data_IF_088371802505
#
_entry.id   IF_088371802505
#
_cell.length_a   1.000
_cell.length_b   1.000
_cell.length_c   1.000
_cell.angle_alpha   90.00
_cell.angle_beta   90.00
_cell.angle_gamma   90.00
#
_symmetry.space_group_name_H-M   'P 1'
#
loop_
_entity.id
_entity.type
_entity.pdbx_description
1 polymer ?
#
# COMPACT_ATOMS: atom_id res chain seq x y z
N UNK A 1 11.10 -4.60 4.23
CA UNK A 1 9.54 -4.43 4.92
C UNK A 1 9.10 -5.12 6.00
N UNK A 2 9.34 -6.88 5.85
CA UNK A 2 8.68 -7.86 6.59
C UNK A 2 9.59 -7.85 7.45
N UNK A 3 10.73 -8.09 7.20
CA UNK A 3 12.01 -8.06 8.41
C UNK A 3 12.21 -7.21 8.86
N UNK A 4 12.32 -6.09 8.73
CA UNK A 4 11.88 -4.56 9.54
C UNK A 4 10.37 -4.62 10.75
N UNK A 5 9.11 -5.56 9.85
CA UNK A 5 8.09 -5.25 10.88
C UNK A 5 8.27 -6.78 11.54
N UNK A 6 9.01 -7.75 11.30
CA UNK A 6 8.74 -8.65 12.15
C UNK A 6 10.02 -8.22 13.67
N UNK A 7 11.02 -7.76 13.42
CA UNK A 7 11.91 -6.89 14.60
C UNK A 7 11.25 -5.72 14.58
N UNK A 8 10.71 -5.10 14.40
CA UNK A 8 9.47 -3.97 15.24
C UNK A 8 8.81 -4.42 16.30
N UNK A 9 7.92 -5.63 15.77
CA UNK A 9 6.98 -6.41 16.67
C UNK A 9 7.64 -7.13 17.87
N UNK A 10 8.79 -7.54 17.04
CA UNK A 10 9.66 -8.23 18.60
C UNK A 10 10.15 -7.22 19.65
N UNK A 11 10.67 -6.28 19.17
CA UNK A 11 10.93 -5.16 19.76
C UNK A 11 9.51 -4.89 20.93
N UNK A 12 8.62 -4.23 20.47
CA UNK A 12 7.05 -4.19 20.92
C UNK A 12 6.85 -5.13 21.90
N UNK A 13 6.95 -6.42 21.74
CA UNK A 13 6.74 -7.42 22.83
C UNK A 13 7.94 -7.38 23.73
N UNK A 14 9.09 -7.11 23.53
CA UNK A 14 10.30 -7.10 24.44
C UNK A 14 9.52 -5.43 25.33
N UNK A 15 9.49 -4.47 25.08
CA UNK A 15 9.15 -3.28 25.71
C UNK A 15 7.67 -3.17 26.26
N UNK A 16 7.02 -4.92 26.64
CA UNK A 16 5.54 -4.37 26.56
C UNK A 16 4.57 -3.98 26.38
N UNK A 17 4.65 -3.45 24.96
CA UNK A 17 3.12 -2.56 24.66
C UNK A 17 1.84 -3.14 24.12
N UNK A 18 2.45 -4.51 23.86
CA UNK A 18 1.04 -5.40 24.63
C UNK A 18 -0.05 -5.61 26.12
N UNK A 19 0.91 -5.20 26.55
CA UNK A 19 0.29 -5.01 28.42
C UNK A 19 -0.05 -3.49 28.52
N UNK A 20 -1.02 -3.15 29.14
CA UNK A 20 -1.08 -1.75 29.97
C UNK A 20 -0.14 -2.24 31.64
N UNK A 21 0.07 -1.16 31.57
CA UNK A 21 0.74 -0.69 32.93
C UNK A 21 -0.05 0.77 33.97
N UNK A 22 -0.73 0.19 35.08
CA UNK A 22 -1.89 0.80 35.59
C UNK A 22 -0.83 2.27 35.87
N UNK A 23 0.51 1.64 36.55
CA UNK A 23 1.34 2.96 37.01
C UNK A 23 1.29 4.24 35.97
N UNK A 24 1.35 4.12 34.67
CA UNK A 24 1.45 5.08 33.86
C UNK A 24 0.42 5.82 33.91
N UNK A 25 0.46 7.18 33.59
CA UNK A 25 -0.01 8.13 33.35
C UNK A 25 -0.70 8.25 32.07
N UNK A 26 -2.32 8.80 32.03
CA UNK A 26 -3.15 8.35 31.11
C UNK A 26 -2.41 8.58 29.41
N UNK A 27 -1.83 9.85 29.22
CA UNK A 27 -1.08 10.10 28.05
C UNK A 27 0.12 9.12 27.98
N UNK A 28 0.69 8.71 28.55
CA UNK A 28 1.57 7.59 28.25
C UNK A 28 1.49 6.18 27.93
N UNK A 29 0.49 6.31 29.04
CA UNK A 29 -0.45 4.53 28.09
C UNK A 29 -1.15 4.80 27.46
N UNK A 30 -1.62 5.48 26.52
CA UNK A 30 -2.59 6.08 25.48
C UNK A 30 -1.54 6.14 24.18
N UNK A 31 -0.35 6.82 23.97
CA UNK A 31 0.28 7.05 23.07
C UNK A 31 0.95 5.18 22.96
N UNK A 32 1.63 4.59 23.88
CA UNK A 32 2.35 3.19 24.02
C UNK A 32 0.83 2.52 23.33
N UNK A 33 -0.60 2.48 23.78
CA UNK A 33 -1.45 1.72 23.28
C UNK A 33 -1.68 1.95 21.47
N UNK A 34 -1.67 3.00 21.37
CA UNK A 34 -1.34 3.76 19.95
C UNK A 34 -0.24 2.80 19.15
N UNK A 35 0.69 3.10 19.43
CA UNK A 35 2.11 2.55 19.28
C UNK A 35 1.87 0.87 18.38
N UNK A 36 1.35 0.36 19.64
CA UNK A 36 1.25 -1.33 19.57
C UNK A 36 0.23 -1.23 18.11
N UNK A 37 -0.77 -1.02 18.55
CA UNK A 37 -1.92 -0.82 17.71
C UNK A 37 -1.69 -0.38 15.65
N UNK A 38 -0.33 0.25 15.87
CA UNK A 38 -0.17 0.96 14.76
C UNK A 38 0.82 -0.27 14.04
N UNK A 39 1.60 -0.96 14.60
CA UNK A 39 2.63 -1.94 14.66
C UNK A 39 1.91 -3.26 14.32
N UNK A 40 0.42 -3.70 14.87
CA UNK A 40 -0.74 -4.50 14.36
C UNK A 40 -1.25 -4.26 13.09
N UNK A 41 -1.52 -3.24 13.19
CA UNK A 41 -2.15 -2.62 11.51
C UNK A 41 -1.06 -2.83 10.27
N UNK A 42 0.00 -2.64 10.59
CA UNK A 42 1.21 -2.87 9.49
C UNK A 42 1.07 -4.25 9.30
N UNK A 43 1.32 -5.02 10.39
CA UNK A 43 1.50 -6.20 10.50
C UNK A 43 0.40 -7.24 9.42
N UNK A 44 -0.85 -6.77 10.01
CA UNK A 44 -1.88 -7.28 9.10
C UNK A 44 -1.96 -6.67 7.89
N UNK A 45 -1.69 -5.72 7.42
CA UNK A 45 -1.88 -5.54 6.02
C UNK A 45 -0.39 -5.76 5.35
N UNK A 46 0.83 -5.87 5.57
CA UNK A 46 1.76 -6.94 5.30
C UNK A 46 1.71 -8.27 5.23
N UNK A 47 0.76 -9.32 5.75
CA UNK A 47 1.01 -10.67 6.28
C UNK A 47 -0.28 -10.85 5.58
N UNK A 48 -0.79 -10.31 4.79
CA UNK A 48 -2.28 -11.08 3.91
C UNK A 48 -3.15 -11.67 4.13
N UNK A 49 -3.38 -12.11 5.60
CA UNK A 49 -3.75 -13.63 6.16
C UNK A 49 -2.44 -14.78 6.10
N UNK A 50 -1.45 -14.33 5.79
CA UNK A 50 -1.01 -15.78 5.88
C UNK A 50 -0.56 -15.75 7.41
N UNK A 51 -0.27 -17.06 8.01
CA UNK A 51 0.27 -17.55 9.35
C UNK A 51 1.45 -17.14 9.44
N UNK A 52 2.45 -18.07 8.40
CA UNK A 52 3.92 -17.42 8.47
C UNK A 52 4.58 -16.13 8.41
N UNK A 53 3.89 -14.58 8.31
CA UNK A 53 3.86 -13.86 8.14
C UNK A 53 3.42 -12.78 9.36
N UNK A 54 2.35 -13.47 10.13
CA UNK A 54 1.87 -12.99 11.06
C UNK A 54 2.81 -12.68 12.19
N UNK A 55 3.12 -11.34 12.68
CA UNK A 55 3.90 -11.60 14.28
C UNK A 55 3.08 -11.02 14.86
N UNK A 56 1.94 -10.19 14.78
CA UNK A 56 1.05 -9.88 15.99
C UNK A 56 -0.33 -10.13 15.64
N UNK A 57 -0.31 -11.60 16.54
CA UNK A 57 -2.41 -11.96 16.64
C UNK A 57 -3.02 -11.01 17.84
N UNK A 58 -4.06 -11.25 17.77
CA UNK A 58 -5.29 -10.41 18.18
C UNK A 58 -4.85 -11.12 19.78
N UNK A 59 -4.57 -12.19 20.22
CA UNK A 59 -4.58 -12.94 21.53
C UNK A 59 -3.42 -12.49 22.14
N UNK A 60 -2.65 -12.12 21.72
CA UNK A 60 -1.30 -11.72 22.41
C UNK A 60 -1.30 -9.95 22.78
N UNK A 61 -2.72 -9.49 22.05
CA UNK A 61 -2.42 -8.16 22.50
C UNK A 61 -3.84 -7.58 23.98
N UNK A 62 -2.66 -7.52 24.80
CA UNK A 62 -3.56 -7.54 26.42
C UNK A 62 -3.90 -5.92 26.43
N UNK A 63 -4.19 -5.37 25.68
CA UNK A 63 -4.71 -3.94 25.42
C UNK A 63 -6.08 -3.60 25.01
N UNK A 64 -6.74 -2.03 25.34
CA UNK A 64 -8.03 -1.92 25.26
C UNK A 64 -7.21 -0.88 23.44
N UNK A 65 -8.73 -1.06 22.99
CA UNK A 65 -8.61 0.20 21.13
C UNK A 65 -8.10 1.51 21.46
N UNK A 66 -7.76 2.22 21.09
CA UNK A 66 -7.05 3.90 21.44
C UNK A 66 -8.79 4.84 21.23
N UNK A 67 -8.30 5.80 22.30
CA UNK A 67 -9.55 6.60 22.95
C UNK A 67 -9.54 7.46 21.46
N UNK A 68 -10.97 8.63 21.67
CA UNK A 68 -11.25 9.61 20.90
C UNK A 68 -10.05 10.49 20.82
N UNK A 69 -9.75 11.73 19.58
CA UNK A 69 -8.25 11.95 19.56
C UNK A 69 -9.06 13.17 20.25
N UNK A 70 -9.89 13.73 20.69
CA UNK A 70 -10.08 14.99 21.71
C UNK A 70 -9.57 14.76 23.27
N UNK A 71 -10.05 13.18 23.53
CA UNK A 71 -9.39 13.19 24.93
C UNK A 71 -8.12 12.58 24.75
N UNK A 72 -7.11 12.19 23.68
CA UNK A 72 -5.80 12.17 23.00
C UNK A 72 -4.92 13.42 23.82
N UNK A 73 -5.50 14.17 23.28
CA UNK A 73 -5.26 15.78 22.71
C UNK A 73 -5.37 16.31 24.09
N UNK A 74 -6.35 16.52 24.72
CA UNK A 74 -6.49 16.86 25.84
C UNK A 74 -6.15 16.10 26.95
N UNK A 75 -5.44 14.96 27.18
CA UNK A 75 -5.02 14.13 28.54
C UNK A 75 -6.09 14.29 29.49
N UNK A 76 -7.19 13.86 28.74
CA UNK A 76 -8.94 13.58 29.05
C UNK A 76 -8.85 12.00 29.64
N UNK A 77 -8.61 11.50 30.72
CA UNK A 77 -8.55 10.50 30.82
C UNK A 77 -9.85 9.38 30.67
N UNK A 78 -9.36 8.29 29.94
CA UNK A 78 -11.06 7.80 29.60
C UNK A 78 -10.73 6.32 29.26
N UNK A 79 -11.46 5.44 29.47
CA UNK A 79 -11.67 4.16 29.79
C UNK A 79 -12.46 3.80 28.33
N UNK A 80 -11.79 2.44 27.37
CA UNK A 80 -12.17 1.92 26.28
C UNK A 80 -12.25 0.60 26.46
N UNK A 81 -12.64 -0.60 25.65
CA UNK A 81 -12.48 -1.61 25.48
C UNK A 81 -11.69 -2.41 24.61
N UNK A 82 -11.49 -3.75 24.83
CA UNK A 82 -10.58 -4.11 23.83
C UNK A 82 -10.81 -4.57 22.42
N UNK A 83 -9.86 -4.95 21.81
CA UNK A 83 -10.83 -5.27 20.20
C UNK A 83 -12.13 -6.22 20.53
N UNK A 84 -11.74 -7.67 21.19
CA UNK A 84 -13.10 -8.65 21.30
C UNK A 84 -13.46 -8.35 22.15
N UNK A 85 -14.41 -7.22 22.41
CA UNK A 85 -15.19 -6.80 23.74
C UNK A 85 -16.49 -8.23 23.99
N UNK A 86 -17.10 -7.89 25.47
CA UNK A 86 -17.85 -8.87 25.66
C UNK A 86 -19.53 -7.75 25.35
N UNK A 87 -20.71 -8.36 24.57
CA UNK A 87 -21.93 -8.17 24.22
C UNK A 87 -22.28 -7.10 25.73
N UNK A 88 -22.31 -5.87 25.42
CA UNK A 88 -22.77 -4.83 26.57
C UNK A 88 -22.00 -3.66 26.83
N UNK A 89 -20.75 -4.09 26.74
CA UNK A 89 -19.76 -2.83 26.82
C UNK A 89 -19.76 -1.99 26.36
N UNK A 90 -19.54 -0.65 26.80
CA UNK A 90 -19.56 0.83 26.86
C UNK A 90 -18.50 0.82 25.72
N UNK A 91 -19.11 0.96 24.43
CA UNK A 91 -18.04 1.33 23.23
C UNK A 91 -18.30 2.59 22.91
N UNK A 92 -18.40 4.10 23.79
CA UNK A 92 -18.47 5.58 23.54
C UNK A 92 -17.51 6.04 23.32
N UNK A 93 -15.98 5.38 24.23
CA UNK A 93 -15.24 6.17 24.59
C UNK A 93 -14.48 5.81 22.83
N UNK A 94 -14.26 4.89 22.10
CA UNK A 94 -13.88 4.13 21.21
C UNK A 94 -13.15 5.54 20.22
N UNK A 95 -12.55 5.89 19.78
CA UNK A 95 -12.15 6.50 18.78
C UNK A 95 -12.09 6.08 17.55
N UNK A 96 -11.49 7.11 16.47
CA UNK A 96 -11.92 6.74 15.21
C UNK A 96 -10.66 5.36 14.84
N UNK A 97 -9.58 5.77 15.38
CA UNK A 97 -8.21 4.68 14.96
C UNK A 97 -9.07 3.18 15.63
N UNK A 98 -9.44 3.25 16.60
CA UNK A 98 -10.11 2.26 17.45
C UNK A 98 -11.13 1.22 16.37
N UNK A 99 -11.94 1.67 15.71
CA UNK A 99 -12.99 1.39 14.54
C UNK A 99 -12.38 1.21 13.30
N UNK A 100 -11.59 1.43 12.56
CA UNK A 100 -10.52 1.43 11.74
C UNK A 100 -9.13 0.16 12.03
N UNK A 101 -9.18 -0.01 13.19
CA UNK A 101 -8.33 -1.30 14.00
C UNK A 101 -9.26 -2.50 14.00
N UNK A 102 -10.66 -2.58 14.03
CA UNK A 102 -11.64 -3.19 14.27
C UNK A 102 -11.76 -3.85 12.71
N UNK A 103 -12.02 -2.93 11.54
CA UNK A 103 -12.37 -2.94 10.19
C UNK A 103 -11.31 -4.05 9.73
N UNK A 104 -9.86 -3.96 10.07
CA UNK A 104 -8.88 -4.51 9.89
C UNK A 104 -8.59 -5.65 10.29
N UNK A 105 -9.25 -6.01 11.87
CA UNK A 105 -9.02 -7.11 12.39
C UNK A 105 -9.97 -8.12 11.55
N UNK A 106 -11.28 -7.77 10.92
CA UNK A 106 -12.17 -8.50 9.84
C UNK A 106 -11.81 -8.72 8.71
N UNK A 107 -10.85 -7.62 8.32
CA UNK A 107 -10.63 -8.03 6.82
C UNK A 107 -8.87 -8.81 6.61
N UNK A 108 -8.16 -8.96 8.33
CA UNK A 108 -7.25 -9.83 8.37
C UNK A 108 -8.23 -12.00 8.15
N UNK A 109 -9.19 -12.09 9.07
CA UNK A 109 -9.60 -12.94 9.08
C UNK A 109 -10.54 -13.40 7.83
N UNK A 110 -10.81 -12.10 6.80
CA UNK A 110 -11.19 -12.51 6.15
C UNK A 110 -10.37 -13.12 4.82
N UNK A 111 -9.23 -12.36 4.91
CA UNK A 111 -8.05 -12.55 3.87
C UNK A 111 -7.90 -14.48 4.36
N UNK A 112 -7.75 -14.87 5.62
CA UNK A 112 -7.64 -16.30 5.91
C UNK A 112 -8.42 -17.03 5.37
N UNK A 113 -9.68 -16.36 5.70
CA UNK A 113 -10.70 -17.45 4.92
C UNK A 113 -10.93 -17.45 3.37
N UNK A 114 -10.34 -16.44 2.84
CA UNK A 114 -9.96 -16.69 1.31
C UNK A 114 -8.96 -17.57 1.17
N UNK A 115 -7.48 -17.32 1.23
CA UNK A 115 -6.58 -18.38 1.40
C UNK A 115 -7.23 -19.94 1.81
N UNK A 116 -8.22 -19.92 2.52
CA UNK A 116 -8.60 -21.14 3.05
C UNK A 116 -9.78 -21.70 1.71
N UNK A 117 -10.06 -21.30 1.47
CA UNK A 117 -11.26 -21.29 0.15
C UNK A 117 -10.26 -21.82 -1.15
N UNK A 118 -9.24 -20.75 -1.46
CA UNK A 118 -8.58 -21.30 -2.54
C UNK A 118 -7.27 -22.34 -2.79
N UNK A 119 -7.19 -22.94 -1.44
CA UNK A 119 -6.06 -23.62 -1.04
C UNK A 119 -6.76 -25.61 -0.68
N UNK A 120 -8.21 -24.92 -0.36
CA UNK A 120 -9.46 -26.28 -0.25
C UNK A 120 -8.89 -26.72 0.85
N UNK A 121 -8.44 -26.32 2.18
CA UNK A 121 -7.92 -26.37 3.51
C UNK A 121 -9.42 -27.00 4.29
N UNK A 122 -10.84 -26.46 4.24
CA UNK A 122 -11.44 -26.68 4.53
C UNK A 122 -12.81 -27.07 3.12
N UNK A 123 -13.71 -27.65 4.08
CA UNK A 123 -15.09 -27.83 2.92
C UNK A 123 -15.59 -26.78 2.45
N UNK A 124 -16.43 -26.73 1.46
CA UNK A 124 -16.49 -25.13 0.71
C UNK A 124 -18.11 -24.84 1.48
N UNK A 125 -18.80 -25.77 1.66
CA UNK A 125 -19.88 -25.61 2.50
C UNK A 125 -20.31 -24.76 3.79
N UNK A 126 -18.75 -25.39 4.75
CA UNK A 126 -18.45 -24.39 6.00
C UNK A 126 -18.10 -23.40 5.75
N UNK A 127 -17.30 -22.92 4.62
CA UNK A 127 -16.34 -21.75 4.23
C UNK A 127 -17.58 -21.23 3.77
N UNK A 128 -18.62 -21.29 3.00
CA UNK A 128 -19.81 -20.23 2.64
C UNK A 128 -20.11 -19.99 3.76
N UNK A 129 -20.69 -20.86 4.73
CA UNK A 129 -21.15 -20.47 5.88
C UNK A 129 -20.97 -19.30 6.97
N UNK A 130 -18.98 -19.62 7.02
CA UNK A 130 -18.16 -18.62 6.99
C UNK A 130 -18.37 -17.32 6.54
N UNK A 131 -18.08 -17.20 5.47
CA UNK A 131 -18.84 -16.12 4.58
C UNK A 131 -19.65 -15.29 4.68
N UNK A 132 -20.86 -16.51 4.77
CA UNK A 132 -21.89 -15.37 5.12
C UNK A 132 -22.11 -14.57 6.90
N UNK A 133 -21.15 -15.35 7.26
CA UNK A 133 -21.00 -14.94 9.03
C UNK A 133 -20.19 -13.57 9.13
N UNK A 134 -19.38 -13.36 8.71
CA UNK A 134 -18.40 -12.85 8.18
C UNK A 134 -18.95 -11.57 7.60
N UNK A 135 -20.53 -11.63 6.76
CA UNK A 135 -20.88 -10.38 5.89
C UNK A 135 -21.93 -9.66 6.73
N UNK A 136 -22.34 -10.97 7.71
CA UNK A 136 -23.38 -10.21 8.97
C UNK A 136 -22.65 -9.26 9.79
N UNK A 137 -21.20 -10.05 10.21
CA UNK A 137 -20.16 -9.24 11.22
C UNK A 137 -20.19 -8.01 10.86
N UNK A 138 -19.57 -7.52 9.33
CA UNK A 138 -19.34 -6.36 8.92
C UNK A 138 -20.80 -5.51 8.69
N UNK A 139 -21.75 -5.77 8.46
CA UNK A 139 -23.22 -5.50 8.65
C UNK A 139 -23.72 -4.65 10.11
N UNK A 140 -23.09 -5.54 10.79
CA UNK A 140 -23.25 -4.98 12.05
C UNK A 140 -22.36 -3.69 12.70
N UNK A 141 -21.31 -3.83 11.97
CA UNK A 141 -20.24 -3.15 12.55
C UNK A 141 -20.68 -1.79 11.78
N UNK A 142 -21.06 -1.71 10.63
CA UNK A 142 -21.64 -0.15 9.90
C UNK A 142 -22.54 -0.05 10.83
N UNK A 143 -23.32 -0.64 11.24
CA UNK A 143 -24.60 -0.69 11.85
C UNK A 143 -24.16 0.26 13.34
N UNK A 144 -23.32 -0.39 13.65
CA UNK A 144 -22.78 0.31 15.39
C UNK A 144 -21.71 1.05 15.11
N UNK A 145 -21.68 2.09 14.04
CA UNK A 145 -20.82 2.89 13.87
C UNK A 145 -21.73 4.43 14.67
N UNK A 146 -20.94 4.81 15.28
CA UNK A 146 -21.12 6.38 16.13
C UNK A 146 -21.73 7.42 14.82
N UNK A 147 -23.18 8.06 14.96
CA UNK A 147 -23.27 8.87 13.72
C UNK A 147 -22.19 9.55 13.36
N UNK A 148 -21.19 10.07 14.02
CA UNK A 148 -20.64 11.07 13.67
C UNK A 148 -19.19 10.60 12.94
N UNK A 149 -18.81 8.95 12.93
CA UNK A 149 -18.21 8.72 11.83
C UNK A 149 -18.61 7.72 10.96
N UNK A 150 -20.29 8.25 10.74
CA UNK A 150 -20.93 7.47 9.52
C UNK A 150 -19.60 8.75 8.24
N UNK A 151 -20.25 7.76 6.67
CA UNK A 151 -19.54 8.30 5.54
C UNK A 151 -20.63 9.44 5.09
N UNK A 152 -19.97 10.62 4.86
CA UNK A 152 -20.38 11.76 4.45
C UNK A 152 -19.47 12.34 4.06
N UNK A 153 -19.86 13.14 2.42
CA UNK A 153 -18.74 14.03 1.81
C UNK A 153 -18.71 15.45 2.40
N UNK A 154 -19.11 16.08 3.28
CA UNK A 154 -19.39 17.11 3.86
C UNK A 154 -18.86 16.77 5.48
N UNK A 155 -18.92 15.68 6.33
CA UNK A 155 -18.19 15.30 7.06
C UNK A 155 -16.78 15.17 7.16
N UNK A 156 -16.79 14.31 5.90
CA UNK A 156 -14.90 14.35 5.32
C UNK A 156 -14.82 16.07 5.43
N UNK A 157 -15.29 16.52 4.40
CA UNK A 157 -14.89 18.10 4.62
C UNK A 157 -14.44 18.97 6.01
N UNK A 158 -15.13 18.52 6.92
CA UNK A 158 -15.40 19.10 8.17
C UNK A 158 -14.11 19.05 8.87
N UNK A 159 -13.12 18.08 8.03
CA UNK A 159 -11.93 17.31 8.78
C UNK A 159 -10.34 17.74 7.94
N UNK A 160 -10.94 18.85 7.57
CA UNK A 160 -9.48 19.49 6.19
C UNK A 160 -8.58 19.95 7.93
N UNK A 161 -7.81 20.09 7.70
CA UNK A 161 -6.36 20.27 8.86
C UNK A 161 -6.57 19.42 9.65
N UNK A 162 -7.51 18.21 10.26
CA UNK A 162 -7.62 17.11 11.06
C UNK A 162 -6.57 15.81 11.28
N UNK A 163 -5.64 15.55 12.05
CA UNK A 163 -5.62 14.13 12.32
C UNK A 163 -6.50 13.40 12.15
N UNK A 164 -7.86 13.47 12.00
CA UNK A 164 -8.50 12.04 11.70
C UNK A 164 -9.02 12.47 10.38
N UNK A 165 -9.08 13.19 9.29
CA UNK A 165 -8.80 13.27 8.03
C UNK A 165 -8.80 11.27 7.39
N UNK A 166 -7.27 11.47 7.35
CA UNK A 166 -6.79 10.40 6.46
C UNK A 166 -7.73 9.21 7.36
N UNK A 167 -7.74 9.00 8.63
CA UNK A 167 -8.04 7.37 9.07
C UNK A 167 -9.80 7.29 9.08
N UNK A 168 -10.66 8.71 8.78
CA UNK A 168 -11.91 8.56 8.23
C UNK A 168 -12.18 8.27 7.03
N UNK A 169 -11.52 8.52 6.12
CA UNK A 169 -11.81 8.35 4.69
C UNK A 169 -11.12 6.60 4.71
N UNK A 170 -9.97 6.32 5.34
CA UNK A 170 -9.96 5.08 5.16
C UNK A 170 -10.63 3.62 6.19
N UNK A 171 -11.36 4.58 6.93
CA UNK A 171 -12.15 3.01 7.48
C UNK A 171 -13.38 3.12 6.32
N UNK A 172 -13.71 3.98 5.69
CA UNK A 172 -15.00 3.24 4.28
C UNK A 172 -14.22 2.39 3.70
N UNK A 173 -12.62 3.38 2.86
CA UNK A 173 -12.58 2.99 2.04
C UNK A 173 -11.65 1.23 2.36
N UNK A 174 -11.67 0.46 3.41
CA UNK A 174 -10.98 -0.46 4.04
C UNK A 174 -12.24 -1.59 4.56
N UNK A 175 -13.40 -0.44 4.69
CA UNK A 175 -14.81 -1.43 5.10
C UNK A 175 -14.96 -1.95 3.67
N UNK A 176 -15.50 -1.17 2.89
CA UNK A 176 -15.65 -1.77 1.20
C UNK A 176 -14.98 -2.70 0.60
N UNK A 177 -13.50 -2.56 0.94
CA UNK A 177 -12.27 -3.12 0.12
C UNK A 177 -12.83 -4.43 1.13
N UNK A 178 -13.25 -4.77 2.26
CA UNK A 178 -13.29 -6.12 3.33
C UNK A 178 -14.31 -6.70 2.10
N UNK A 179 -15.15 -6.64 1.69
CA UNK A 179 -16.02 -7.10 1.31
C UNK A 179 -15.91 -7.26 0.24
N UNK A 180 -14.90 -6.32 -0.93
CA UNK A 180 -14.33 -6.96 -2.14
C UNK A 180 -13.68 -8.75 -1.83
N UNK A 181 -12.34 -8.47 -0.85
CA UNK A 181 -11.72 -9.31 -0.20
C UNK A 181 -12.51 -10.44 -0.06
N UNK A 182 -13.94 -9.91 0.35
CA UNK A 182 -14.68 -11.40 0.95
C UNK A 182 -15.35 -11.96 -0.37
N UNK A 183 -15.64 -11.69 -1.39
CA UNK A 183 -16.08 -12.42 -2.62
C UNK A 183 -15.64 -12.54 -3.75
N UNK A 184 -14.40 -11.89 -3.56
CA UNK A 184 -13.81 -11.67 -4.85
C UNK A 184 -13.10 -13.36 -5.61
N UNK A 185 -12.58 -14.27 -4.65
CA UNK A 185 -12.72 -15.52 -4.70
C UNK A 185 -13.68 -16.61 -6.16
N UNK A 186 -14.59 -15.52 -6.48
CA UNK A 186 -15.76 -15.94 -6.87
C UNK A 186 -15.56 -15.85 -8.55
N UNK A 187 -14.17 -14.45 -8.86
CA UNK A 187 -14.08 -13.80 -10.04
C UNK A 187 -13.25 -14.69 -10.82
N UNK A 188 -13.18 -14.81 -11.89
CA UNK A 188 -12.17 -16.02 -12.55
C UNK A 188 -11.29 -15.21 -13.46
N UNK A 189 -10.01 -15.73 -13.51
CA UNK A 189 -8.92 -14.07 -13.54
C UNK A 189 -7.80 -13.85 -12.24
N UNK A 190 -8.50 -14.35 -11.12
CA UNK A 190 -8.03 -13.53 -9.97
C UNK A 190 -7.17 -14.73 -9.72
N UNK A 191 -5.88 -14.28 -9.45
CA UNK A 191 -4.96 -14.86 -8.35
C UNK A 191 -5.36 -15.51 -6.79
N UNK A 192 -6.59 -14.88 -5.65
CA UNK A 192 -7.47 -14.89 -5.04
C UNK A 192 -8.47 -15.43 -5.58
N UNK A 193 -8.96 -15.79 -6.93
CA UNK A 193 -9.62 -16.33 -7.02
C UNK A 193 -10.12 -18.09 -7.34
N UNK A 194 -10.84 -18.77 -7.30
CA UNK A 194 -11.31 -19.97 -7.68
C UNK A 194 -10.88 -20.33 -9.01
N UNK A 195 -10.36 -21.36 -9.37
CA UNK A 195 -10.68 -21.77 -10.84
C UNK A 195 -11.57 -21.71 -11.37
N UNK A 196 -11.99 -21.48 -12.54
CA UNK A 196 -12.73 -21.23 -13.45
C UNK A 196 -13.93 -23.02 -13.28
N UNK A 197 -13.53 -24.07 -13.15
CA UNK A 197 -14.38 -25.16 -13.35
C UNK A 197 -14.44 -25.45 -11.60
N UNK A 198 -14.26 -25.13 -10.70
CA UNK A 198 -14.64 -25.04 -9.50
C UNK A 198 -15.51 -23.82 -9.25
N UNK A 199 -15.58 -22.67 -9.78
CA UNK A 199 -16.47 -21.59 -9.88
C UNK A 199 -18.10 -22.07 -10.51
N UNK A 200 -18.28 -23.16 -11.32
CA UNK A 200 -19.17 -23.32 -12.01
C UNK A 200 -19.66 -24.89 -11.31
N UNK A 201 -18.70 -25.31 -10.40
CA UNK A 201 -19.95 -26.07 -9.39
C UNK A 201 -19.98 -25.44 -8.02
N UNK A 202 -19.72 -24.15 -7.70
CA UNK A 202 -20.90 -23.42 -6.63
C UNK A 202 -22.01 -23.09 -7.74
N UNK A 203 -23.31 -22.95 -6.91
CA UNK A 203 -24.65 -22.31 -7.74
C UNK A 203 -24.41 -21.28 -8.04
N UNK A 204 -24.74 -20.94 -9.47
CA UNK A 204 -24.69 -19.46 -10.45
C UNK A 204 -25.47 -18.48 -10.01
N UNK A 205 -26.27 -18.57 -9.07
CA UNK A 205 -27.42 -17.60 -8.37
C UNK A 205 -26.53 -16.94 -7.07
N UNK A 206 -25.60 -18.44 -6.50
CA UNK A 206 -24.48 -17.49 -5.76
C UNK A 206 -23.05 -16.61 -5.97
N UNK A 207 -22.66 -17.63 -7.00
CA UNK A 207 -21.54 -16.92 -7.60
C UNK A 207 -22.03 -15.55 -8.64
N UNK A 208 -23.37 -15.33 -8.86
CA UNK A 208 -23.80 -13.75 -9.40
C UNK A 208 -24.16 -12.88 -8.65
N UNK A 209 -24.25 -12.83 -6.98
CA UNK A 209 -24.75 -12.48 -6.00
C UNK A 209 -23.43 -12.12 -5.18
N UNK A 210 -22.58 -12.99 -5.22
CA UNK A 210 -21.13 -12.32 -4.53
C UNK A 210 -20.35 -11.36 -5.79
N UNK A 211 -20.40 -11.43 -7.30
CA UNK A 211 -19.73 -10.56 -7.96
C UNK A 211 -20.82 -9.23 -8.27
N UNK A 212 -21.59 -9.31 -8.29
CA UNK A 212 -22.55 -7.96 -7.94
C UNK A 212 -22.17 -6.98 -6.81
N UNK A 213 -22.37 -7.51 -5.62
CA UNK A 213 -21.71 -7.65 -4.63
C UNK A 213 -20.67 -7.06 -4.13
N UNK A 214 -19.53 -7.70 -5.06
CA UNK A 214 -18.15 -7.44 -5.05
C UNK A 214 -17.80 -5.88 -6.10
N UNK A 215 -18.77 -5.94 -7.01
CA UNK A 215 -18.75 -5.02 -7.83
C UNK A 215 -19.18 -3.46 -7.37
N UNK A 216 -20.19 -3.54 -6.79
CA UNK A 216 -20.94 -2.66 -5.65
C UNK A 216 -19.78 -1.89 -4.76
N UNK A 217 -19.15 -2.77 -4.42
CA UNK A 217 -18.37 -2.55 -3.15
C UNK A 217 -17.22 -1.82 -4.02
N UNK A 218 -16.37 -2.25 -4.83
CA UNK A 218 -15.31 -1.68 -5.79
C UNK A 218 -15.94 -0.40 -6.09
N UNK A 219 -16.95 -0.18 -6.78
CA UNK A 219 -17.78 1.24 -7.03
C UNK A 219 -17.29 2.27 -6.18
N UNK A 220 -17.80 1.72 -4.99
CA UNK A 220 -18.35 2.38 -3.59
C UNK A 220 -17.05 3.06 -2.98
N UNK A 221 -15.83 2.14 -3.56
CA UNK A 221 -14.21 2.79 -3.28
C UNK A 221 -13.98 3.88 -4.06
N UNK A 222 -14.05 3.60 -5.48
CA UNK A 222 -14.24 4.72 -6.57
C UNK A 222 -14.46 5.87 -6.64
N UNK A 223 -15.36 5.92 -5.64
CA UNK A 223 -16.65 7.09 -5.21
C UNK A 223 -16.00 7.79 -4.08
N UNK A 224 -15.15 6.65 -2.99
CA UNK A 224 -15.05 7.53 -1.77
C UNK A 224 -13.70 8.40 -2.16
N UNK A 225 -12.82 7.28 -3.11
CA UNK A 225 -11.47 7.61 -3.68
C UNK A 225 -11.32 9.00 -4.36
N UNK A 226 -12.83 9.65 -4.88
CA UNK A 226 -12.71 10.46 -5.53
C UNK A 226 -13.06 11.71 -4.63
N UNK A 227 -13.50 11.90 -3.18
CA UNK A 227 -13.92 12.82 -2.77
C UNK A 227 -13.26 14.01 -2.44
N UNK A 228 -11.89 13.71 -1.86
CA UNK A 228 -10.44 14.53 -1.25
C UNK A 228 -10.43 15.44 -2.74
N UNK A 229 -10.65 15.54 -4.05
CA UNK A 229 -10.20 16.17 -4.49
C UNK A 229 -11.86 16.99 -4.96
N UNK A 230 -12.91 16.50 -5.26
CA UNK A 230 -13.55 17.22 -4.96
C UNK A 230 -14.17 18.35 -4.05
N UNK A 231 -14.03 17.86 -3.21
CA UNK A 231 -13.64 18.71 -1.73
C UNK A 231 -13.06 20.00 -1.64
N UNK A 232 -11.49 20.47 -2.35
CA UNK A 232 -10.84 21.35 -2.57
C UNK A 232 -9.74 21.25 -1.17
N UNK A 233 -9.30 20.32 -0.98
CA UNK A 233 -8.21 20.45 0.06
C UNK A 233 -6.72 20.05 -0.59
N UNK A 234 -5.88 20.45 -0.68
CA UNK A 234 -4.73 20.15 -0.95
C UNK A 234 -3.87 18.81 0.10
N UNK A 235 -4.74 18.50 1.21
CA UNK A 235 -4.12 17.95 1.67
C UNK A 235 -3.53 16.14 1.30
N UNK A 236 -2.87 15.61 1.24
CA UNK A 236 -2.56 14.21 1.13
C UNK A 236 -3.05 13.73 1.92
N UNK A 237 -3.84 12.46 1.28
CA UNK A 237 -4.63 11.18 2.15
C UNK A 237 -2.79 10.14 2.66
N UNK A 238 -2.53 10.23 3.65
CA UNK A 238 -0.91 10.34 4.22
C UNK A 238 -1.03 8.49 4.03
N UNK A 239 -2.15 7.92 4.29
CA UNK A 239 -1.93 6.05 4.21
C UNK A 239 -1.92 5.33 3.14
N UNK A 240 -0.29 4.91 3.01
CA UNK A 240 -0.17 4.21 1.54
C UNK A 240 -0.77 3.11 1.19
N UNK A 241 -2.00 2.94 1.97
CA UNK A 241 -3.00 1.73 1.80
C UNK A 241 -3.90 2.07 0.83
N UNK A 242 -3.87 2.96 0.38
CA UNK A 242 -5.17 3.54 -0.53
C UNK A 242 -4.92 3.42 -1.56
N UNK A 243 -3.48 3.01 -1.96
CA UNK A 243 -2.92 2.38 -3.45
C UNK A 243 -3.37 1.39 -3.63
N UNK A 244 -3.50 0.10 -2.59
CA UNK A 244 -4.25 -1.14 -2.65
C UNK A 244 -5.25 -1.01 -3.04
N UNK A 245 -6.25 0.14 -1.98
CA UNK A 245 -7.83 -0.32 -1.87
C UNK A 245 -8.26 0.57 -3.58
N UNK A 246 -7.17 1.59 -4.14
CA UNK A 246 -7.73 1.98 -5.43
C UNK A 246 -7.26 1.04 -6.76
N UNK A 247 -6.40 0.46 -6.76
CA UNK A 247 -6.03 -1.01 -7.44
C UNK A 247 -7.12 -1.90 -7.92
N UNK A 248 -7.05 -2.58 -6.51
CA UNK A 248 -8.09 -3.31 -6.40
C UNK A 248 -9.41 -3.82 -6.70
N UNK A 249 -9.73 -2.79 -6.41
CA UNK A 249 -11.22 -1.88 -6.72
C UNK A 249 -11.25 -1.56 -8.12
N UNK A 250 -9.91 -1.12 -9.11
CA UNK A 250 -10.29 -1.19 -10.40
C UNK A 250 -9.86 -1.88 -10.53
N UNK A 251 -9.07 -3.00 -10.34
CA UNK A 251 -8.98 -4.57 -11.32
C UNK A 251 -10.74 -5.00 -10.97
N UNK A 252 -11.61 -4.72 -10.20
CA UNK A 252 -13.07 -5.45 -9.99
C UNK A 252 -13.76 -4.62 -10.91
N UNK A 253 -13.48 -3.86 -11.06
CA UNK A 253 -14.21 -2.73 -11.96
C UNK A 253 -14.08 -3.06 -13.21
N UNK A 254 -12.63 -3.05 -13.63
CA UNK A 254 -12.59 -3.63 -15.12
C UNK A 254 -13.16 -5.09 -15.23
N UNK A 255 -12.86 -5.65 -14.18
CA UNK A 255 -13.34 -7.20 -15.02
C UNK A 255 -14.76 -7.22 -15.20
N UNK A 256 -15.42 -7.15 -13.87
CA UNK A 256 -16.93 -7.03 -13.51
C UNK A 256 -17.26 -6.21 -14.19
N UNK A 257 -17.08 -5.05 -15.36
CA UNK A 257 -17.58 -3.73 -15.40
C UNK A 257 -17.71 -4.16 -16.60
N UNK A 258 -16.95 -5.14 -17.70
CA UNK A 258 -16.90 -4.96 -19.18
C UNK A 258 -17.22 -6.59 -19.64
N UNK A 259 -17.62 -7.03 -20.90
CA UNK A 259 -18.49 -8.30 -21.44
C UNK A 259 -17.35 -9.35 -20.78
N UNK A 260 -17.40 -10.47 -21.16
CA UNK A 260 -18.52 -10.85 -21.15
C UNK A 260 -18.93 -11.15 -19.30
N UNK A 261 -18.85 -10.37 -18.67
CA UNK A 261 -18.90 -10.31 -17.45
C UNK A 261 -20.21 -9.12 -17.03
N UNK A 262 -20.15 -8.24 -17.33
CA UNK A 262 -21.10 -7.54 -17.26
C UNK A 262 -21.68 -6.37 -18.55
N UNK A 263 -22.17 -5.38 -18.39
CA UNK A 263 -22.52 -4.35 -19.31
C UNK A 263 -22.43 -3.19 -18.98
N UNK A 264 -21.52 -2.99 -17.95
CA UNK A 264 -21.53 -1.37 -17.31
C UNK A 264 -21.41 -0.29 -18.76
N UNK A 265 -21.75 0.60 -18.84
CA UNK A 265 -21.24 1.71 -19.89
C UNK A 265 -19.96 2.43 -19.64
N UNK A 266 -19.50 2.12 -21.04
CA UNK A 266 -17.90 2.21 -20.98
C UNK A 266 -17.66 3.58 -20.25
N UNK A 267 -18.74 5.26 -19.96
CA UNK A 267 -18.46 6.57 -20.10
C UNK A 267 -18.53 6.18 -18.05
N UNK A 268 -19.13 5.35 -17.85
CA UNK A 268 -18.90 4.74 -16.65
C UNK A 268 -17.98 4.23 -16.34
N UNK A 269 -17.57 2.84 -17.08
CA UNK A 269 -16.27 2.86 -16.04
C UNK A 269 -14.91 3.30 -16.67
N UNK A 270 -14.67 3.86 -17.63
CA UNK A 270 -13.73 4.59 -17.88
C UNK A 270 -13.44 6.19 -16.31
N UNK A 271 -14.96 6.71 -16.05
CA UNK A 271 -14.99 7.39 -14.86
C UNK A 271 -14.82 6.43 -13.51
N UNK A 272 -15.27 5.46 -13.55
CA UNK A 272 -14.89 4.79 -12.34
C UNK A 272 -12.99 4.88 -12.08
N UNK A 273 -12.53 3.82 -12.85
CA UNK A 273 -11.18 3.56 -13.38
C UNK A 273 -10.24 4.82 -13.32
N UNK A 274 -10.58 5.81 -14.04
CA UNK A 274 -10.06 7.25 -13.66
C UNK A 274 -9.84 7.85 -12.14
N UNK A 275 -11.06 7.65 -11.93
CA UNK A 275 -11.58 8.31 -10.25
C UNK A 275 -10.30 7.34 -9.06
N UNK A 276 -10.40 6.11 -9.76
CA UNK A 276 -9.17 5.48 -8.64
C UNK A 276 -7.35 5.85 -9.28
N UNK A 277 -7.14 6.02 -10.38
CA UNK A 277 -5.35 6.92 -10.95
C UNK A 277 -5.44 8.12 -10.39
N UNK A 278 -6.57 8.69 -10.44
CA UNK A 278 -6.51 9.89 -10.14
C UNK A 278 -5.99 10.28 -8.71
N UNK A 279 -6.60 9.23 -7.48
CA UNK A 279 -6.78 9.08 -6.22
C UNK A 279 -5.45 9.22 -5.71
N UNK A 280 -4.39 8.80 -7.03
CA UNK A 280 -2.75 8.17 -6.59
C UNK A 280 -1.77 9.29 -6.73
N UNK A 281 -2.62 10.09 -7.66
CA UNK A 281 -1.08 10.98 -8.44
C UNK A 281 -0.43 11.87 -7.13
N UNK A 282 -1.25 12.23 -6.25
CA UNK A 282 0.02 12.95 -5.37
C UNK A 282 0.90 11.75 -5.01
N UNK A 283 0.37 11.30 -3.80
CA UNK A 283 1.41 9.50 -3.72
C UNK A 283 2.33 8.97 -4.35
N UNK A 284 1.81 8.85 -5.99
CA UNK A 284 2.90 8.48 -6.86
C UNK A 284 3.80 9.42 -7.16
N UNK A 285 4.13 11.02 -6.58
CA UNK A 285 5.16 11.29 -7.00
C UNK A 285 6.61 10.97 -5.66
N UNK A 286 5.76 10.37 -4.61
CA UNK A 286 6.59 10.30 -3.18
C UNK A 286 7.01 8.97 -3.27
N UNK A 287 5.60 8.14 -3.79
CA UNK A 287 6.04 6.41 -3.27
C UNK A 287 6.15 5.83 -4.33
N UNK A 288 7.66 4.99 -4.87
CA UNK A 288 7.78 4.24 -5.85
C UNK A 288 5.86 3.47 -6.54
N UNK A 289 6.25 2.67 -5.43
CA UNK A 289 4.98 1.46 -5.31
C UNK A 289 3.57 2.01 -5.49
N UNK A 290 3.33 2.79 -5.52
CA UNK A 290 1.84 3.57 -5.35
C UNK A 290 2.12 4.12 -7.13
N UNK A 291 3.28 4.80 -7.74
CA UNK A 291 3.49 4.99 -8.86
C UNK A 291 3.21 4.21 -9.71
N UNK A 292 3.95 2.60 -9.59
CA UNK A 292 3.38 1.18 -9.93
C UNK A 292 1.94 1.30 -10.35
N UNK A 293 1.60 1.09 -8.82
CA UNK A 293 -0.23 0.55 -9.47
C UNK A 293 -0.80 1.56 -9.75
N UNK A 294 -0.27 2.99 -9.86
CA UNK A 294 -1.53 3.90 -10.68
C UNK A 294 -1.24 3.77 -11.90
N UNK A 295 -0.04 3.57 -12.75
CA UNK A 295 0.42 2.86 -13.69
C UNK A 295 -0.68 1.55 -14.60
N UNK A 296 -0.39 0.67 -13.48
CA UNK A 296 -1.55 -0.21 -13.86
C UNK A 296 -2.90 0.06 -13.70
N UNK A 297 -3.84 0.71 -12.95
CA UNK A 297 -4.79 1.79 -13.33
C UNK A 297 -4.94 1.92 -14.50
N UNK A 298 -3.66 2.72 -14.68
CA UNK A 298 -4.10 3.70 -16.28
C UNK A 298 -3.66 2.34 -17.31
N UNK A 299 -3.78 1.78 -17.18
CA UNK A 299 -3.27 0.22 -18.07
C UNK A 299 -5.12 -0.32 -18.34
N UNK A 300 -5.44 -0.25 -17.18
CA UNK A 300 -6.75 -0.27 -17.44
C UNK A 300 -8.12 0.31 -17.82
N UNK A 301 -7.54 1.57 -17.91
CA UNK A 301 -8.32 2.68 -18.44
C UNK A 301 -8.07 2.98 -19.69
N UNK A 302 -6.91 2.93 -20.28
CA UNK A 302 -6.80 2.36 -21.52
C UNK A 302 -7.38 1.24 -22.56
N UNK A 303 -7.58 0.32 -21.67
CA UNK A 303 -8.10 -1.26 -21.80
C UNK A 303 -9.71 -0.80 -22.14
N UNK A 304 -10.05 -0.26 -21.09
CA UNK A 304 -11.48 0.23 -21.57
C UNK A 304 -11.80 1.27 -22.55
N UNK A 305 -11.29 1.91 -22.96
CA UNK A 305 -11.40 3.31 -23.83
C UNK A 305 -11.37 1.86 -25.37
N UNK A 306 -11.14 1.19 -25.46
CA UNK A 306 -10.73 -0.48 -26.58
C UNK A 306 -11.84 -0.37 -27.31
N UNK A 307 -11.94 -0.27 -28.72
CA UNK A 307 -13.34 -0.36 -29.20
C UNK A 307 -13.21 -1.72 -29.54
N UNK A 308 -14.04 -2.67 -28.80
CA UNK A 308 -13.88 -3.91 -28.97
C UNK A 308 -15.19 -4.40 -30.35
N UNK A 309 -15.06 -3.53 -30.99
CA UNK A 309 -16.35 -3.90 -31.99
C UNK A 309 -15.69 -4.01 -33.51
N UNK A 310 -14.86 -4.95 -34.05
CA UNK A 310 -14.40 -5.18 -35.19
C UNK A 310 -13.82 -6.02 -35.18
N UNK A 311 -12.97 -6.94 -36.85
CA UNK A 311 -12.41 -7.99 -36.70
C UNK A 311 -11.03 -7.97 -36.67
N UNK A 312 -10.67 -6.98 -36.00
CA UNK A 312 -9.28 -6.50 -35.51
C UNK A 312 -8.88 -6.31 -34.13
N UNK A 313 -10.11 -6.55 -33.19
CA UNK A 313 -10.49 -6.24 -31.99
C UNK A 313 -9.41 -7.21 -30.92
N UNK A 314 -8.39 -6.49 -30.25
CA UNK A 314 -7.51 -6.84 -29.32
C UNK A 314 -7.78 -7.51 -28.44
N UNK A 315 -7.81 -8.68 -28.04
CA UNK A 315 -7.61 -9.17 -26.90
C UNK A 315 -7.85 -8.09 -25.43
N UNK A 316 -9.13 -8.35 -24.79
CA UNK A 316 -8.68 -7.69 -23.37
C UNK A 316 -7.81 -7.85 -22.77
N UNK A 317 -7.41 -7.60 -21.92
CA UNK A 317 -5.85 -7.98 -20.83
C UNK A 317 -6.56 -8.90 -20.18
N UNK A 318 -7.61 -9.16 -19.87
CA UNK A 318 -8.14 -10.55 -18.84
C UNK A 318 -7.50 -12.16 -19.80
N UNK A 319 -7.97 -11.40 -20.65
CA UNK A 319 -7.91 -13.28 -21.85
C UNK A 319 -6.26 -13.46 -22.09
N UNK A 320 -6.05 -12.20 -22.17
CA UNK A 320 -4.30 -12.63 -21.97
C UNK A 320 -3.74 -13.54 -20.44
N UNK A 321 -4.08 -13.07 -19.84
CA UNK A 321 -4.39 -13.34 -18.15
C UNK A 321 -4.67 -14.61 -17.83
N UNK A 322 -5.82 -15.30 -18.33
CA UNK A 322 -6.62 -16.33 -18.02
C UNK A 322 -5.75 -17.45 -19.28
N UNK A 323 -5.07 -16.82 -20.65
CA UNK A 323 -4.60 -17.60 -21.63
C UNK A 323 -3.32 -18.38 -20.76
N UNK A 324 -2.35 -17.49 -20.20
CA UNK A 324 -1.38 -17.77 -18.93
C UNK A 324 -1.44 -18.51 -17.51
N UNK A 325 -2.30 -18.30 -17.62
CA UNK A 325 -3.05 -19.11 -16.32
C UNK A 325 -3.30 -20.80 -16.73
N UNK A 326 -3.80 -21.06 -17.70
CA UNK A 326 -3.83 -22.13 -18.52
C UNK A 326 -2.72 -22.72 -19.14
N UNK A 327 -1.86 -22.17 -19.28
CA UNK A 327 -0.58 -22.69 -19.83
C UNK A 327 0.48 -23.31 -18.45
N UNK A 328 0.24 -22.84 -17.73
CA UNK A 328 1.09 -23.19 -16.15
C UNK A 328 0.50 -24.21 -15.77
N UNK A 329 -0.79 -24.71 -16.10
CA UNK A 329 -1.75 -25.64 -15.71
C UNK A 329 -1.95 -26.88 -16.85
N UNK A 330 -1.56 -26.55 -17.72
CA UNK A 330 -1.99 -27.31 -18.84
C UNK A 330 -0.72 -28.19 -19.24
N UNK A 331 0.63 -27.72 -19.21
CA UNK A 331 1.53 -28.82 -19.47
C UNK A 331 1.63 -30.23 -19.19
N UNK A 332 1.46 -31.00 -20.18
CA UNK A 332 1.14 -31.99 -20.00
C UNK A 332 2.74 -33.31 -19.60
N UNK A 333 2.75 -33.66 -18.56
CA UNK A 333 3.90 -34.73 -17.80
C UNK A 333 4.66 -35.39 -19.19
N UNK A 334 5.23 -34.82 -19.72
CA UNK A 334 6.19 -35.62 -19.92
C UNK A 334 7.63 -35.76 -19.03
N UNK A 335 7.83 -37.01 -18.12
CA UNK A 335 8.85 -37.66 -17.48
C UNK A 335 10.46 -37.24 -18.23
N UNK A 336 11.21 -36.10 -18.25
CA UNK A 336 12.13 -35.83 -17.71
C UNK A 336 12.44 -34.32 -17.84
N UNK A 337 12.71 -33.58 -16.48
CA UNK A 337 13.41 -32.43 -16.70
C UNK A 337 12.56 -32.12 -15.82
N UNK A 338 13.09 -31.41 -14.81
CA UNK A 338 12.79 -30.47 -13.40
C UNK A 338 11.80 -28.80 -14.37
N UNK A 339 10.87 -29.36 -14.54
CA UNK A 339 10.27 -27.71 -15.17
C UNK A 339 8.96 -27.49 -13.55
N UNK A 340 9.78 -26.24 -13.26
CA UNK A 340 8.70 -25.80 -12.21
C UNK A 340 7.72 -25.30 -13.28
N UNK A 341 6.37 -25.13 -12.52
CA UNK A 341 5.28 -24.28 -12.80
C UNK A 341 5.20 -23.12 -13.26
N UNK A 342 5.75 -22.20 -13.60
CA UNK A 342 5.51 -20.18 -14.28
C UNK A 342 4.73 -20.25 -13.17
N UNK A 343 4.89 -19.28 -12.50
CA UNK A 343 4.42 -18.41 -11.34
C UNK A 343 3.45 -16.98 -11.80
N UNK A 344 3.92 -16.43 -13.23
CA UNK A 344 3.53 -14.93 -12.95
C UNK A 344 2.80 -15.05 -14.44
N UNK A 345 1.95 -13.89 -14.43
CA UNK A 345 1.35 -13.26 -15.10
C UNK A 345 2.07 -11.70 -15.54
N UNK A 346 2.25 -11.93 -16.64
CA UNK A 346 2.26 -10.27 -17.23
C UNK A 346 1.84 -8.36 -16.45
N UNK A 347 0.96 -8.98 -15.95
CA UNK A 347 0.55 -7.23 -15.22
C UNK A 347 0.28 -7.84 -13.44
N UNK A 348 1.37 -8.98 -12.85
CA UNK A 348 1.52 -9.50 -11.70
C UNK A 348 2.74 -8.40 -11.33
N UNK A 349 2.32 -7.20 -10.36
CA UNK A 349 3.08 -6.64 -10.13
C UNK A 349 4.70 -6.76 -9.59
N UNK A 350 4.73 -7.85 -9.50
CA UNK A 350 6.26 -9.20 -9.75
C UNK A 350 7.09 -8.55 -11.04
N UNK A 351 6.44 -8.76 -12.29
CA UNK A 351 6.67 -8.73 -13.49
C UNK A 351 7.37 -7.96 -14.09
N UNK A 352 6.26 -6.46 -13.42
CA UNK A 352 6.36 -4.90 -13.66
C UNK A 352 7.98 -4.60 -13.07
N UNK A 353 7.93 -4.74 -11.90
CA UNK A 353 8.97 -4.88 -10.78
C UNK A 353 10.65 -5.71 -11.20
N UNK A 354 10.33 -6.70 -11.56
CA UNK A 354 11.72 -7.42 -12.86
C UNK A 354 12.14 -6.61 -13.91
N UNK A 355 11.37 -6.13 -14.51
CA UNK A 355 11.55 -4.83 -16.25
C UNK A 355 11.93 -3.80 -15.30
N UNK A 356 11.74 -3.23 -14.21
CA UNK A 356 12.71 -2.15 -14.11
C UNK A 356 14.50 -2.33 -14.25
N UNK A 357 14.61 -1.99 -15.64
CA UNK A 357 15.62 -1.68 -16.03
C UNK A 357 16.14 -0.18 -15.70
N UNK A 358 16.81 -0.01 -14.16
CA UNK A 358 17.37 1.35 -13.76
C UNK A 358 18.38 1.56 -14.33
N UNK A 359 18.53 2.78 -15.50
CA UNK A 359 20.08 3.05 -16.19
C UNK A 359 20.34 3.80 -15.56
N UNK A 360 21.94 3.59 -14.88
CA UNK A 360 22.69 4.88 -14.12
C UNK A 360 22.56 5.95 -14.79
N UNK A 361 22.35 6.94 -13.90
CA UNK A 361 22.53 7.81 -14.16
C UNK A 361 24.02 8.67 -14.73
N UNK A 362 24.38 8.63 -16.00
CA UNK A 362 25.88 9.14 -16.66
C UNK A 362 25.77 10.29 -15.29
N UNK A 363 26.86 10.23 -14.69
CA UNK A 363 28.01 11.36 -13.84
C UNK A 363 29.20 11.01 -14.34
N UNK A 364 29.80 12.14 -14.94
CA UNK A 364 31.21 11.96 -15.24
C UNK A 364 32.08 12.39 -14.32
N UNK A 365 33.79 11.87 -14.33
CA UNK A 365 34.49 12.10 -15.16
C UNK A 365 36.01 11.54 -14.75
N UNK A 366 36.60 11.64 -15.99
CA UNK A 366 38.06 11.91 -16.42
C UNK A 366 38.82 10.67 -16.74
N UNK A 367 38.98 10.64 -18.08
CA UNK A 367 40.49 10.05 -18.18
C UNK A 367 41.54 9.03 -17.16
N UNK A 368 42.15 8.23 -18.39
CA UNK A 368 43.00 8.47 -19.25
C UNK A 368 43.39 7.42 -19.96
N UNK A 369 43.66 7.44 -20.82
CA UNK A 369 44.48 6.57 -22.19
C UNK A 369 44.79 5.10 -22.32
N UNK A 370 44.53 5.23 -24.22
CA UNK A 370 45.09 3.80 -24.43
C UNK A 370 44.56 3.74 -25.66
N UNK A 371 44.74 3.36 -26.98
CA UNK A 371 45.80 3.55 -27.91
C UNK A 371 45.41 3.31 -29.12
N UNK A 372 45.87 4.04 -29.74
CA UNK A 372 45.41 4.49 -31.51
C UNK A 372 46.35 4.03 -32.21
N UNK A 373 46.63 3.54 -33.11
CA UNK A 373 47.60 2.80 -33.75
C UNK A 373 47.19 4.45 -35.11
N UNK A 374 48.50 5.19 -35.29
CA UNK A 374 49.18 5.73 -36.33
C UNK A 374 48.76 5.71 -37.69
N UNK A 375 49.50 6.39 -38.69
CA UNK A 375 50.00 7.52 -38.79
C UNK A 375 49.48 8.75 -39.59
N UNK A 376 50.06 9.67 -39.42
CA UNK A 376 50.38 10.71 -40.22
C UNK A 376 49.91 11.04 -41.79
N UNK A 377 49.58 12.76 -41.83
CA UNK A 377 49.83 14.24 -42.67
C UNK A 377 49.58 15.25 -42.20
N UNK A 378 50.13 15.81 -43.00
CA UNK A 378 50.57 17.22 -42.26
C UNK A 378 49.71 18.72 -42.84
N UNK A 379 48.93 19.94 -41.91
CA UNK A 379 49.51 21.08 -42.38
C UNK A 379 48.50 21.76 -43.51
N UNK A 380 47.89 22.93 -43.02
CA UNK A 380 47.93 23.85 -44.11
C UNK A 380 47.65 25.27 -43.18
N UNK A 381 48.54 26.12 -42.53
CA UNK A 381 47.89 27.39 -41.95
C UNK A 381 46.81 28.30 -42.84
N UNK A 382 45.94 28.84 -42.51
CA UNK A 382 45.64 30.84 -43.29
C UNK A 382 44.56 31.60 -43.47
N UNK A 383 45.04 32.73 -42.32
CA UNK A 383 44.15 33.93 -42.49
C UNK A 383 43.57 34.36 -41.86
N UNK A 384 43.13 35.44 -41.22
CA UNK A 384 42.69 36.88 -39.98
C UNK A 384 42.38 37.62 -41.46
N UNK A 385 41.88 39.08 -41.43
CA UNK A 385 41.29 39.36 -40.28
C UNK A 385 39.44 40.66 -40.46
N UNK A 386 38.23 40.38 -39.74
CA UNK A 386 37.42 41.82 -39.80
C UNK A 386 37.06 42.25 -38.84
N UNK A 387 37.32 43.46 -38.03
CA UNK A 387 36.24 44.42 -37.33
C UNK A 387 35.03 44.47 -37.34
N UNK A 388 34.10 44.86 -36.31
CA UNK A 388 33.96 45.34 -34.82
C UNK A 388 32.79 45.43 -34.33
N UNK A 389 32.61 45.19 -32.97
CA UNK A 389 31.79 46.28 -32.45
C UNK A 389 31.45 45.77 -31.16
N UNK A 390 31.82 46.91 -30.17
CA UNK A 390 31.37 46.67 -28.64
C UNK A 390 30.85 47.25 -28.12
N UNK A 391 29.97 46.81 -26.85
CA UNK A 391 29.92 47.14 -25.73
C UNK A 391 29.93 46.64 -24.50
N UNK A 392 30.39 47.47 -23.71
CA UNK A 392 30.72 47.22 -22.40
C UNK A 392 30.00 46.67 -20.99
N UNK A 393 30.25 46.14 -20.31
CA UNK A 393 29.72 46.68 -19.04
C UNK A 393 30.72 45.71 -17.97
N UNK A 394 31.68 46.39 -16.88
CA UNK A 394 32.02 45.71 -16.19
C UNK A 394 31.56 45.37 -14.60
N UNK A 395 32.03 44.21 -13.47
CA UNK A 395 31.91 43.67 -12.82
C UNK A 395 31.97 44.72 -11.46
N UNK A 396 31.53 44.22 -9.79
CA UNK A 396 31.82 45.19 -8.58
C UNK A 396 31.80 44.26 -7.38
N UNK A 397 32.23 43.74 -7.15
CA UNK A 397 32.75 43.57 -5.57
C UNK A 397 31.57 43.81 -4.38
N UNK A 398 31.40 42.62 -3.66
CA UNK A 398 30.49 43.28 -2.28
C UNK A 398 31.60 43.12 -1.38
N UNK A 399 30.88 44.15 -0.14
CA UNK A 399 31.32 44.51 1.01
C UNK A 399 30.57 44.10 2.36
N UNK A 400 31.11 43.68 3.55
CA UNK A 400 29.73 43.80 4.77
C UNK A 400 30.02 44.50 6.07
N UNK A 401 28.65 44.63 6.55
CA UNK A 401 28.76 45.04 8.14
C UNK A 401 27.54 44.94 8.44
N UNK A 402 26.71 45.09 9.67
CA UNK A 402 27.11 45.23 11.21
C UNK A 402 26.24 44.08 11.98
N UNK A 403 26.76 43.70 12.94
CA UNK A 403 26.29 43.11 14.29
C UNK A 403 25.76 44.50 15.20
N UNK A 404 25.21 44.01 16.06
CA UNK A 404 25.36 44.69 17.44
C UNK A 404 25.34 43.63 18.66
N UNK A 405 26.27 43.78 19.59
CA UNK A 405 25.79 44.30 21.29
C UNK A 405 25.00 43.64 21.87
N UNK A 406 26.04 42.90 23.04
CA UNK A 406 25.33 42.19 24.00
C UNK A 406 24.70 42.96 25.61
N UNK A 407 24.67 42.31 26.98
CA UNK A 407 24.17 42.30 27.98
C UNK A 407 22.56 43.04 28.38
N UNK A 408 22.15 42.45 29.26
CA UNK A 408 22.32 41.79 30.83
C UNK A 408 21.39 40.78 31.10
N UNK A 409 21.87 39.90 32.23
CA UNK A 409 21.20 38.83 32.19
C UNK A 409 20.23 38.73 33.45
N UNK A 410 18.71 38.00 33.70
CA UNK A 410 18.39 37.63 34.79
C UNK A 410 17.10 36.46 34.50
N UNK A 411 18.25 34.84 35.24
CA UNK A 411 17.59 34.14 35.66
C UNK A 411 16.24 33.32 34.40
N UNK A 412 16.37 32.19 34.32
CA UNK A 412 15.28 31.10 33.47
C UNK A 412 16.41 29.92 33.42
N UNK A 413 17.40 29.65 34.81
CA UNK A 413 18.62 28.25 34.56
C UNK A 413 17.75 27.71 36.04
N UNK A 414 16.83 26.82 36.28
CA UNK A 414 16.91 25.74 37.54
C UNK A 414 15.59 24.90 37.44
N UNK A 415 15.32 24.73 36.00
CA UNK A 415 14.42 23.37 36.64
C UNK A 415 14.93 22.37 34.90
N UNK A 416 16.38 22.38 34.90
CA UNK A 416 16.45 21.04 33.84
C UNK A 416 18.24 20.62 34.25
N UNK A 417 18.54 19.94 34.74
CA UNK A 417 19.44 19.68 34.79
C UNK A 417 20.36 18.53 33.42
N UNK A 418 21.70 19.35 33.63
CA UNK A 418 22.60 18.87 32.89
C UNK A 418 22.49 18.11 31.41
N UNK A 419 23.04 19.04 30.33
CA UNK A 419 23.93 18.63 29.28
C UNK A 419 24.01 17.28 28.74
N UNK A 420 23.37 17.30 27.21
CA UNK A 420 23.34 16.87 26.25
C UNK A 420 25.20 16.79 25.86
N UNK A 421 25.57 15.58 25.20
CA UNK A 421 26.93 15.23 24.06
C UNK A 421 25.61 15.58 22.87
N UNK A 422 25.71 16.82 21.90
CA UNK A 422 25.26 16.93 20.68
C UNK A 422 24.94 15.72 20.27
N UNK A 423 23.49 15.51 20.00
CA UNK A 423 22.67 14.47 19.47
C UNK A 423 21.94 15.09 18.23
N UNK A 424 22.74 15.51 17.31
CA UNK A 424 22.21 15.47 15.80
C UNK A 424 22.89 14.20 15.07
N UNK A 425 22.20 13.16 15.04
CA UNK A 425 21.55 12.10 14.70
C UNK A 425 20.69 11.17 14.92
N UNK A 426 19.88 11.28 15.58
CA UNK A 426 18.63 10.06 16.23
C UNK A 426 17.46 9.97 15.18
N UNK A 427 17.45 10.99 13.91
CA UNK A 427 16.10 10.31 13.22
C UNK A 427 16.56 10.21 11.94
N UNK A 428 17.91 9.75 11.75
CA UNK A 428 18.10 9.12 10.42
C UNK A 428 18.39 7.76 10.12
N UNK A 429 17.08 7.24 10.83
CA UNK A 429 16.60 5.86 10.53
C UNK A 429 15.82 5.62 9.14
N UNK A 430 16.73 6.36 8.29
CA UNK A 430 15.97 5.65 6.44
C UNK A 430 16.71 7.05 5.31
N UNK A 431 17.46 7.60 5.81
CA UNK A 431 17.58 8.79 4.67
C UNK A 431 19.46 8.34 4.88
N UNK A 432 19.83 7.58 3.86
CA UNK A 432 21.63 7.80 3.75
C UNK A 432 21.79 8.16 2.40
N UNK A 433 21.85 9.05 1.51
CA UNK A 433 21.93 9.39 0.15
C UNK A 433 23.73 9.07 -0.29
N UNK A 434 23.60 8.00 0.11
CA UNK A 434 25.13 7.08 -0.26
C UNK A 434 24.54 5.54 -1.29
N UNK A 435 23.69 5.24 -1.30
CA UNK A 435 23.18 4.11 -2.13
C UNK A 435 22.30 4.70 -3.52
N UNK A 436 22.90 4.14 -4.19
CA UNK A 436 22.82 4.53 -5.57
C UNK A 436 21.41 3.46 -5.94
N UNK A 437 20.51 4.37 -6.80
CA UNK A 437 19.08 4.17 -7.42
C UNK A 437 19.28 2.27 -7.21
N UNK A 438 18.42 1.64 -6.29
CA UNK A 438 17.78 0.43 -6.08
C UNK A 438 17.48 0.29 -4.25
N UNK A 439 16.92 0.56 -4.02
CA UNK A 439 16.20 0.12 -3.06
C UNK A 439 15.11 -0.72 -3.09
N UNK A 440 14.72 -2.43 -3.06
CA UNK A 440 13.61 -2.72 -3.58
C UNK A 440 12.90 -2.99 -2.39
N UNK A 441 11.18 -2.17 -2.69
CA UNK A 441 10.23 -1.88 -2.00
C UNK A 441 9.50 -3.16 -1.46
N UNK A 442 9.55 -2.94 -0.23
CA UNK A 442 8.99 -4.22 0.37
C UNK A 442 7.52 -4.74 0.48
N UNK A 443 6.41 -3.50 0.19
CA UNK A 443 5.46 -4.09 0.07
C UNK A 443 4.93 -5.24 -0.51
N UNK A 444 5.59 -5.49 -1.60
CA UNK A 444 4.79 -6.70 -2.69
C UNK A 444 6.41 -8.21 -2.23
N UNK A 445 7.09 -8.11 -0.99
CA UNK A 445 7.82 -9.21 -0.84
C UNK A 445 7.04 -11.05 -0.98
N UNK A 446 5.86 -10.33 0.03
CA UNK A 446 4.51 -11.51 0.26
C UNK A 446 4.20 -11.53 -0.94
N UNK A 447 4.32 -11.86 -2.07
CA UNK A 447 4.08 -11.86 -3.70
C UNK A 447 5.20 -12.34 -4.26
N UNK A 448 6.19 -12.60 -3.83
CA UNK A 448 7.44 -12.89 -4.68
C UNK A 448 7.89 -14.47 -4.12
N UNK A 449 7.76 -15.11 -5.17
CA UNK A 449 8.18 -16.81 -5.36
C UNK A 449 9.67 -16.88 -4.70
N UNK A 450 10.08 -17.54 -3.99
CA UNK A 450 11.59 -18.14 -3.65
C UNK A 450 11.96 -18.91 -5.05
N UNK A 451 13.37 -18.73 -5.84
CA UNK A 451 13.34 -18.95 -7.13
C UNK A 451 13.94 -20.82 -6.54
N UNK A 452 13.59 -21.49 -7.37
CA UNK A 452 14.85 -22.73 -7.25
C UNK A 452 16.26 -22.64 -7.33
N UNK A 453 16.79 -22.07 -6.53
CA UNK A 453 18.79 -21.29 -6.66
C UNK A 453 18.82 -20.82 -5.40
N UNK A 454 17.84 -20.24 -4.38
CA UNK A 454 18.35 -19.50 -3.50
C UNK A 454 19.07 -20.08 -2.46
N UNK A 455 19.24 -21.61 -2.61
CA UNK A 455 19.44 -22.09 -1.47
C UNK A 455 20.47 -23.59 -1.57
N UNK A 456 21.17 -23.36 -3.09
CA UNK A 456 22.18 -24.11 -2.64
C UNK A 456 23.14 -23.71 -2.00
N UNK A 457 23.51 -24.40 -0.76
CA UNK A 457 24.40 -24.20 0.43
C UNK A 457 25.63 -25.16 -0.57
N UNK A 458 27.07 -24.43 -0.70
CA UNK A 458 28.20 -25.18 -1.58
C UNK A 458 28.17 -26.59 -0.69
N UNK A 459 28.11 -28.15 -1.32
CA UNK A 459 28.48 -28.91 -0.66
C UNK A 459 29.57 -28.67 0.02
N UNK A 460 29.50 -29.12 1.30
CA UNK A 460 31.12 -29.30 2.11
C UNK A 460 31.00 -30.39 1.82
N UNK A 461 32.56 -30.85 1.02
CA UNK A 461 32.79 -32.30 0.89
C UNK A 461 33.50 -32.70 0.13
N UNK A 462 34.59 -31.99 -1.08
CA UNK A 462 35.05 -33.02 -0.82
C UNK A 462 36.98 -32.06 -1.56
N UNK A 463 37.71 -31.95 -0.18
CA UNK A 463 39.30 -31.96 -0.51
C UNK A 463 39.17 -32.36 0.79
#
# INVERSE_FOLDING_TARGET
>A
MLVSMALTSRLAYILRLNHEDPRQKFLVQERRRRLMWAIYIMDSLYSSGKTEFTACTPETLHIRLPCAEKSFSMDAPVVTVPLHSRPHEDISNIGLLGYCIRVLDIRNRVQRLTLTITNHREPIDQCLLAVESIENELRQFSASLPVRYHWDPVAFSLRAFSPSRTPFLMLHAWWHQTHCDLFRFTIPGFREGLPTDEILQLSSEYTSACREKCLYHAISVSKILEVPKSVGGSELISDPSIAMCAFHSARIISRLGQYPMGDMPQTDLVTRLTACAEALEEQAVILPTTAILKKGISDLVNDAQRDRHGPYACPSIWEDEESESYNTTGATKDISGSGAREVFSKHSVTETVQNLQFQPGEQGDSEDHGDSAQPASEMAFGNEPGSASTANFMPMTISPLPEPVTQDQADFSLYLGEAEPHLDNIFNFGLHGQYGSGQPDVFMDSFWPLADGDWTMPDVGSM
#
